data_IF_566573220577
#
_entry.id   IF_566573220577
#
_cell.length_a   1.000
_cell.length_b   1.000
_cell.length_c   1.000
_cell.angle_alpha   90.00
_cell.angle_beta   90.00
_cell.angle_gamma   90.00
#
_symmetry.space_group_name_H-M   'P 1'
#
loop_
_entity.id
_entity.type
_entity.pdbx_description
1 polymer ?
#
# COMPACT_ATOMS: atom_id res chain seq x y z
N UNK A 1 59.30 1.13 26.10
CA UNK A 1 58.88 1.81 24.63
C UNK A 1 57.76 -0.05 24.90
N UNK A 2 56.76 0.61 24.64
CA UNK A 2 56.01 -1.16 24.15
C UNK A 2 54.63 -0.53 22.76
N UNK A 3 54.46 -1.04 21.88
CA UNK A 3 53.56 -0.20 21.11
C UNK A 3 51.97 -0.25 21.45
N UNK A 4 51.51 0.76 21.26
CA UNK A 4 49.91 0.01 21.40
C UNK A 4 49.20 -0.62 20.26
N UNK A 5 48.71 -1.93 20.73
CA UNK A 5 48.24 -2.66 19.08
C UNK A 5 46.55 -2.17 19.09
N UNK A 6 46.41 -0.76 18.31
CA UNK A 6 45.01 -0.63 18.09
C UNK A 6 44.17 -2.19 17.59
N UNK A 7 43.25 -2.60 18.20
CA UNK A 7 42.17 -3.32 18.47
C UNK A 7 40.98 -2.67 17.53
N UNK A 8 41.08 -2.67 15.95
CA UNK A 8 40.20 -2.58 14.91
C UNK A 8 39.04 -3.71 15.30
N UNK A 9 38.20 -2.96 15.77
CA UNK A 9 36.35 -3.66 15.49
C UNK A 9 35.68 -3.51 14.72
N UNK A 10 35.41 -4.31 13.55
CA UNK A 10 34.46 -3.82 12.60
C UNK A 10 33.80 -4.96 13.12
N UNK A 11 32.62 -4.44 13.70
CA UNK A 11 31.28 -5.31 13.90
C UNK A 11 29.78 -4.62 14.39
N UNK A 12 30.25 -3.23 14.37
CA UNK A 12 28.88 -2.59 15.38
C UNK A 12 27.89 -2.19 14.16
N UNK A 13 28.48 -1.34 13.30
CA UNK A 13 27.72 -0.74 12.20
C UNK A 13 26.71 -1.92 11.12
N UNK A 14 27.24 -2.73 11.38
CA UNK A 14 26.99 -3.80 10.28
C UNK A 14 25.35 -4.41 10.87
N UNK A 15 24.85 -4.76 12.41
CA UNK A 15 24.45 -4.93 12.96
C UNK A 15 23.33 -4.13 13.29
N UNK A 16 23.34 -2.32 13.48
CA UNK A 16 22.53 -1.34 13.69
C UNK A 16 21.48 -1.56 11.67
N UNK A 17 22.58 -1.28 10.77
CA UNK A 17 21.65 -1.70 9.79
C UNK A 17 20.75 -3.23 9.37
N UNK A 18 21.59 -4.22 9.80
CA UNK A 18 21.14 -5.50 9.56
C UNK A 18 19.52 -5.11 10.45
N UNK A 19 19.74 -5.12 11.41
CA UNK A 19 18.50 -4.81 12.76
C UNK A 19 17.32 -3.52 12.05
N UNK A 20 17.79 -3.05 11.25
CA UNK A 20 16.33 -1.72 10.40
C UNK A 20 15.91 -2.72 8.84
N UNK A 21 17.27 -2.99 8.42
CA UNK A 21 16.66 -3.93 7.05
C UNK A 21 16.13 -5.41 7.87
N UNK A 22 16.50 -5.74 9.17
CA UNK A 22 15.48 -6.80 9.85
C UNK A 22 14.09 -6.90 9.83
N UNK A 23 13.75 -5.25 10.93
CA UNK A 23 12.52 -4.95 11.15
C UNK A 23 11.43 -4.89 10.21
N UNK A 24 11.86 -4.04 8.71
CA UNK A 24 11.59 -3.96 7.99
C UNK A 24 11.17 -5.06 6.80
N UNK A 25 12.25 -6.21 7.11
CA UNK A 25 11.51 -7.55 6.60
C UNK A 25 10.74 -8.49 7.01
N UNK A 26 10.99 -8.45 8.52
CA UNK A 26 9.76 -8.91 9.39
C UNK A 26 8.35 -8.52 9.06
N UNK A 27 8.43 -7.16 8.82
CA UNK A 27 7.30 -6.32 8.47
C UNK A 27 6.49 -6.97 7.19
N UNK A 28 7.42 -6.90 6.04
CA UNK A 28 6.97 -7.30 4.98
C UNK A 28 6.93 -8.86 4.95
N UNK A 29 7.36 -9.80 5.71
CA UNK A 29 7.27 -11.06 6.09
C UNK A 29 5.90 -11.59 6.39
N UNK A 30 6.04 -10.80 7.52
CA UNK A 30 4.75 -10.79 8.19
C UNK A 30 3.42 -10.84 7.50
N UNK A 31 3.59 -9.25 6.67
CA UNK A 31 2.37 -9.03 5.57
C UNK A 31 2.28 -10.28 4.46
N UNK A 32 3.24 -10.80 4.00
CA UNK A 32 3.16 -12.04 2.94
C UNK A 32 2.73 -12.85 3.05
N UNK A 33 3.28 -13.62 5.27
CA UNK A 33 2.50 -14.41 5.21
C UNK A 33 1.08 -14.74 5.43
N UNK A 34 1.15 -13.14 6.42
CA UNK A 34 -0.68 -12.99 6.66
C UNK A 34 -1.45 -12.72 5.16
N UNK A 35 -0.91 -11.85 4.35
CA UNK A 35 -1.98 -11.93 3.05
C UNK A 35 -1.56 -13.84 2.10
N UNK A 36 -0.64 -14.33 2.26
CA UNK A 36 0.00 -15.59 1.40
C UNK A 36 -1.37 -16.89 2.00
N UNK A 37 -1.21 -16.91 3.39
CA UNK A 37 -1.68 -18.19 4.31
C UNK A 37 -2.87 -18.15 4.77
N UNK A 38 -4.51 -17.42 4.75
CA UNK A 38 -5.62 -17.26 5.17
C UNK A 38 -6.33 -17.54 3.61
N UNK A 39 -7.10 -18.15 3.12
CA UNK A 39 -8.36 -18.35 2.80
C UNK A 39 -9.37 -17.57 3.70
N UNK A 40 -9.47 -16.09 3.51
CA UNK A 40 -10.83 -15.43 4.06
C UNK A 40 -12.13 -15.94 4.11
N UNK A 41 -12.48 -17.09 3.34
CA UNK A 41 -13.95 -17.47 3.42
C UNK A 41 -13.92 -19.00 3.36
N UNK A 42 -13.30 -19.59 4.70
CA UNK A 42 -13.34 -20.44 5.31
C UNK A 42 -15.15 -20.41 6.54
N UNK A 43 -16.15 -20.30 6.21
CA UNK A 43 -17.04 -20.82 7.22
C UNK A 43 -16.51 -22.11 8.23
N UNK A 44 -17.05 -21.41 9.27
CA UNK A 44 -16.64 -22.27 10.46
C UNK A 44 -17.21 -23.78 11.00
N UNK A 45 -16.88 -24.78 9.96
CA UNK A 45 -17.31 -26.13 9.85
C UNK A 45 -16.22 -26.66 10.83
N UNK A 46 -16.54 -26.87 12.13
CA UNK A 46 -15.93 -27.03 13.14
C UNK A 46 -14.94 -28.58 12.80
N UNK A 47 -14.10 -28.65 12.69
CA UNK A 47 -12.88 -29.79 12.52
C UNK A 47 -11.99 -29.87 13.73
N UNK A 48 -12.33 -31.29 14.26
CA UNK A 48 -11.31 -31.52 15.46
C UNK A 48 -9.51 -31.79 14.95
N UNK A 49 -9.02 -30.49 16.05
CA UNK A 49 -7.76 -30.99 15.25
C UNK A 49 -6.79 -31.80 16.18
N UNK A 50 -6.02 -33.24 15.49
CA UNK A 50 -5.16 -34.14 15.75
C UNK A 50 -4.08 -33.10 16.19
N UNK A 51 -2.97 -33.50 17.77
CA UNK A 51 -2.31 -33.12 18.31
C UNK A 51 -0.85 -32.90 17.24
N UNK A 52 0.02 -32.07 16.89
CA UNK A 52 1.13 -32.40 15.70
C UNK A 52 2.36 -31.64 16.60
N UNK A 53 3.32 -32.76 16.68
CA UNK A 53 4.74 -32.19 17.04
C UNK A 53 5.47 -30.36 16.58
N UNK A 54 6.11 -30.22 16.95
CA UNK A 54 6.60 -29.02 16.33
C UNK A 54 7.58 -29.23 15.20
N UNK A 55 7.60 -28.78 14.03
CA UNK A 55 8.42 -28.72 12.87
C UNK A 55 9.91 -28.02 13.37
N UNK A 56 11.03 -28.74 13.00
CA UNK A 56 12.11 -27.74 13.01
C UNK A 56 12.28 -26.74 11.81
N UNK A 57 12.43 -25.34 12.21
CA UNK A 57 12.94 -24.83 11.25
C UNK A 57 13.97 -24.69 9.98
N UNK A 58 13.37 -25.02 9.09
CA UNK A 58 13.90 -25.20 7.84
C UNK A 58 15.03 -24.03 7.06
N UNK A 59 16.15 -24.58 6.41
CA UNK A 59 17.18 -23.34 6.21
C UNK A 59 16.40 -22.23 4.96
N UNK A 60 16.69 -21.57 4.44
CA UNK A 60 16.24 -20.09 3.67
C UNK A 60 16.81 -20.89 2.65
N UNK A 61 16.67 -21.11 1.01
CA UNK A 61 17.53 -21.18 0.13
C UNK A 61 18.33 -19.77 -0.52
N UNK A 62 19.39 -19.71 -0.69
CA UNK A 62 20.53 -18.78 -0.58
C UNK A 62 20.57 -18.16 -2.10
N UNK A 63 19.82 -18.23 -3.03
CA UNK A 63 19.17 -17.33 -4.44
C UNK A 63 18.35 -16.43 -4.59
N UNK A 64 18.40 -15.31 -3.81
CA UNK A 64 17.44 -13.92 -4.39
C UNK A 64 18.48 -13.02 -4.51
N UNK A 65 18.13 -11.92 -4.91
CA UNK A 65 19.64 -10.79 -5.49
C UNK A 65 18.97 -9.72 -4.25
N UNK A 66 19.86 -9.31 -3.53
CA UNK A 66 19.69 -8.77 -2.40
C UNK A 66 19.75 -6.98 -3.20
N UNK A 67 18.44 -6.03 -3.15
CA UNK A 67 19.41 -4.85 -3.53
C UNK A 67 20.88 -4.25 -2.79
N UNK A 68 21.64 -3.62 -3.51
CA UNK A 68 22.97 -3.42 -3.01
C UNK A 68 24.16 -4.03 -4.14
N UNK A 69 23.54 -5.22 -4.76
CA UNK A 69 25.09 -6.03 -5.39
C UNK A 69 25.47 -5.44 -6.88
N UNK A 70 26.85 -5.31 -7.16
CA UNK A 70 27.09 -4.42 -8.40
C UNK A 70 26.42 -5.53 -9.43
N UNK A 71 25.43 -5.21 -10.74
CA UNK A 71 24.59 -5.52 -11.24
C UNK A 71 23.55 -4.61 -11.71
N UNK A 72 23.30 -4.03 -10.59
CA UNK A 72 21.61 -3.08 -11.17
C UNK A 72 22.11 -2.03 -11.70
N UNK A 73 21.86 -2.01 -13.13
CA UNK A 73 22.19 -0.75 -14.02
C UNK A 73 20.52 -0.07 -13.74
N UNK A 74 20.99 1.24 -13.37
CA UNK A 74 19.69 2.08 -13.92
C UNK A 74 20.08 2.05 -15.16
N UNK A 75 18.99 2.53 -16.01
CA UNK A 75 19.08 3.13 -17.16
C UNK A 75 19.05 4.51 -17.25
N UNK A 76 20.46 4.64 -18.11
CA UNK A 76 20.90 6.04 -18.13
C UNK A 76 19.78 7.27 -19.18
N UNK A 77 19.43 8.47 -18.59
CA UNK A 77 18.68 8.89 -18.95
C UNK A 77 20.26 10.12 -20.24
N UNK A 78 19.77 10.25 -21.20
CA UNK A 78 20.28 10.43 -22.29
C UNK A 78 21.31 9.54 -23.22
N UNK A 79 20.18 9.59 -24.39
CA UNK A 79 20.91 9.21 -25.87
C UNK A 79 22.04 10.20 -26.21
N UNK A 80 23.17 9.61 -26.45
CA UNK A 80 24.13 9.95 -27.22
C UNK A 80 24.35 8.85 -28.34
N UNK A 81 24.31 9.26 -29.41
CA UNK A 81 24.54 8.19 -30.91
C UNK A 81 25.75 8.02 -30.87
N UNK A 82 25.95 6.44 -30.69
CA UNK A 82 27.21 6.01 -30.69
C UNK A 82 27.22 5.07 -32.34
N UNK A 83 28.11 5.33 -33.08
CA UNK A 83 28.34 5.04 -34.22
C UNK A 83 28.59 3.45 -34.16
N UNK A 84 28.06 3.13 -35.48
CA UNK A 84 27.95 1.43 -35.68
C UNK A 84 29.32 0.51 -35.70
N UNK A 85 29.74 -0.32 -35.17
CA UNK A 85 30.94 -0.76 -35.53
C UNK A 85 31.28 -1.85 -36.92
N UNK A 86 32.33 -1.33 -37.58
CA UNK A 86 32.59 -2.41 -38.89
C UNK A 86 32.69 -3.71 -38.59
N UNK A 87 31.89 -4.71 -38.59
CA UNK A 87 31.61 -6.26 -38.53
C UNK A 87 30.39 -6.82 -38.25
N UNK A 88 29.39 -6.46 -37.99
CA UNK A 88 28.01 -6.83 -37.38
C UNK A 88 27.86 -7.42 -38.00
N UNK A 89 27.08 -9.10 -38.03
CA UNK A 89 26.45 -9.88 -38.78
C UNK A 89 25.17 -9.20 -39.17
N UNK A 90 23.99 -8.90 -40.19
CA UNK A 90 22.85 -8.34 -40.01
C UNK A 90 21.87 -9.41 -39.11
N UNK A 91 21.77 -8.39 -38.19
CA UNK A 91 20.48 -8.66 -37.38
C UNK A 91 19.21 -9.56 -37.92
N UNK A 92 18.70 -10.73 -38.14
CA UNK A 92 17.34 -10.88 -38.82
C UNK A 92 16.65 -9.77 -38.37
N UNK A 93 15.90 -9.34 -39.98
CA UNK A 93 14.99 -8.55 -39.64
C UNK A 93 13.91 -9.06 -38.67
N UNK A 94 13.12 -8.79 -37.67
CA UNK A 94 12.14 -8.59 -36.84
C UNK A 94 10.97 -9.02 -37.95
N UNK A 95 10.33 -10.59 -37.80
CA UNK A 95 9.61 -11.05 -38.56
C UNK A 95 8.38 -10.24 -38.42
N UNK A 96 7.82 -9.87 -39.67
CA UNK A 96 7.04 -9.33 -40.27
C UNK A 96 5.59 -9.45 -38.66
N UNK A 97 5.25 -8.43 -37.71
CA UNK A 97 4.37 -9.26 -37.19
C UNK A 97 3.14 -9.34 -37.81
N UNK A 98 2.80 -10.32 -37.29
CA UNK A 98 1.76 -11.24 -37.62
C UNK A 98 0.53 -10.75 -37.58
N UNK A 99 0.48 -10.38 -38.44
CA UNK A 99 -1.21 -9.18 -38.85
C UNK A 99 -2.52 -8.65 -37.66
N UNK A 100 -1.67 -7.63 -36.83
CA UNK A 100 -2.40 -7.51 -35.67
C UNK A 100 -3.99 -7.85 -35.80
N UNK A 101 -4.45 -9.18 -35.87
CA UNK A 101 -6.19 -9.37 -35.74
C UNK A 101 -6.86 -7.92 -35.29
N UNK A 102 -7.54 -7.60 -36.37
CA UNK A 102 -8.05 -6.04 -35.69
C UNK A 102 -9.08 -6.66 -34.85
N UNK A 103 -9.00 -6.09 -33.86
CA UNK A 103 -10.55 -6.41 -32.99
C UNK A 103 -11.78 -5.43 -33.54
N UNK A 104 -13.12 -6.33 -33.35
CA UNK A 104 -14.13 -4.68 -33.42
C UNK A 104 -15.21 -5.86 -32.08
N UNK A 105 -16.38 -5.01 -31.78
CA UNK A 105 -17.02 -5.43 -30.91
C UNK A 105 -17.46 -6.71 -30.26
N UNK A 106 -17.79 -7.63 -31.45
CA UNK A 106 -18.30 -9.03 -31.50
C UNK A 106 -16.70 -9.97 -31.45
N UNK A 107 -15.93 -9.39 -31.77
CA UNK A 107 -14.14 -10.52 -31.41
C UNK A 107 -13.78 -9.92 -29.99
N UNK A 108 -13.77 -8.91 -29.74
CA UNK A 108 -13.97 -8.57 -28.23
C UNK A 108 -14.91 -9.81 -27.44
N UNK A 109 -15.79 -9.23 -27.57
CA UNK A 109 -16.90 -10.16 -26.11
C UNK A 109 -17.04 -11.88 -26.61
N UNK A 110 -16.12 -12.05 -27.78
CA UNK A 110 -15.72 -13.79 -27.87
C UNK A 110 -14.52 -13.85 -27.53
N UNK A 111 -13.45 -13.12 -27.40
CA UNK A 111 -12.32 -13.11 -26.51
C UNK A 111 -12.52 -13.20 -24.93
N UNK A 112 -13.10 -12.32 -24.66
CA UNK A 112 -13.46 -12.47 -23.33
C UNK A 112 -13.97 -13.78 -22.53
N UNK A 113 -15.54 -13.95 -23.63
CA UNK A 113 -16.10 -15.36 -23.13
C UNK A 113 -14.94 -16.42 -23.42
N UNK A 114 -13.88 -16.54 -24.18
CA UNK A 114 -12.75 -17.37 -24.44
C UNK A 114 -11.92 -17.78 -22.96
N UNK A 115 -11.41 -16.36 -22.20
CA UNK A 115 -11.05 -16.60 -20.97
C UNK A 115 -11.77 -16.64 -19.95
N UNK A 116 -13.31 -16.30 -20.06
CA UNK A 116 -14.14 -16.66 -19.20
C UNK A 116 -13.87 -18.53 -18.97
N UNK A 117 -14.21 -18.92 -19.52
CA UNK A 117 -14.14 -20.50 -19.94
C UNK A 117 -12.72 -21.18 -19.36
N UNK A 118 -11.51 -20.36 -19.75
CA UNK A 118 -10.23 -20.54 -19.37
C UNK A 118 -9.92 -20.27 -17.71
N UNK A 119 -10.76 -19.63 -17.16
CA UNK A 119 -10.57 -19.69 -15.63
C UNK A 119 -11.15 -20.08 -15.16
N UNK A 120 -12.60 -20.85 -16.16
CA UNK A 120 -13.58 -22.40 -15.08
C UNK A 120 -12.44 -22.98 -15.02
N UNK A 121 -11.50 -23.57 -15.92
CA UNK A 121 -11.17 -24.69 -16.41
C UNK A 121 -9.91 -24.78 -15.46
N UNK A 122 -9.03 -23.24 -14.90
CA UNK A 122 -7.39 -23.62 -14.37
C UNK A 122 -7.52 -24.19 -13.66
N UNK A 123 -6.68 -24.99 -12.92
CA UNK A 123 -6.16 -25.71 -12.34
C UNK A 123 -6.07 -25.60 -11.11
N UNK A 124 -5.01 -24.07 -11.38
CA UNK A 124 -4.72 -23.31 -10.06
C UNK A 124 -4.43 -21.85 -10.26
N UNK A 125 -4.20 -21.08 -8.60
CA UNK A 125 -4.37 -19.94 -8.36
C UNK A 125 -3.06 -19.50 -9.95
N UNK A 126 -1.81 -19.90 -9.63
CA UNK A 126 -0.62 -19.09 -10.91
C UNK A 126 -1.78 -18.92 -12.58
N UNK A 127 -2.26 -19.86 -12.63
CA UNK A 127 -2.85 -20.39 -14.12
C UNK A 127 -3.88 -18.94 -13.86
N UNK A 128 -5.07 -18.74 -13.02
CA UNK A 128 -5.82 -17.79 -12.91
C UNK A 128 -5.50 -16.30 -13.19
N UNK A 129 -4.29 -16.23 -12.05
CA UNK A 129 -3.43 -14.83 -11.96
C UNK A 129 -3.15 -14.24 -13.65
N UNK A 130 -1.98 -15.52 -14.45
CA UNK A 130 -2.06 -15.05 -15.88
C UNK A 130 -2.99 -14.66 -16.98
N UNK A 131 -4.07 -15.49 -16.49
CA UNK A 131 -5.63 -15.39 -17.19
C UNK A 131 -6.06 -13.70 -16.79
N UNK A 132 -5.62 -13.37 -15.78
CA UNK A 132 -6.51 -12.51 -15.15
C UNK A 132 -5.45 -10.69 -15.56
N UNK A 133 -4.02 -11.31 -15.88
CA UNK A 133 -3.38 -10.25 -16.60
C UNK A 133 -3.59 -10.46 -18.00
N UNK A 134 -3.64 -11.57 -18.71
CA UNK A 134 -4.27 -11.44 -20.18
C UNK A 134 -5.02 -10.83 -20.81
N UNK A 135 -6.03 -11.06 -19.33
CA UNK A 135 -7.64 -10.25 -19.40
C UNK A 135 -7.26 -8.54 -19.80
N UNK A 136 -6.90 -7.76 -18.54
CA UNK A 136 -6.16 -7.03 -18.80
C UNK A 136 -5.56 -6.36 -19.80
N UNK A 137 -4.34 -7.40 -20.58
CA UNK A 137 -3.90 -6.92 -21.70
C UNK A 137 -4.63 -6.69 -22.93
N UNK A 138 -5.89 -7.88 -22.73
CA UNK A 138 -6.90 -7.86 -23.87
C UNK A 138 -7.52 -6.07 -23.72
N UNK A 139 -8.44 -6.14 -22.79
CA UNK A 139 -8.62 -4.69 -22.46
C UNK A 139 -8.25 -3.50 -23.02
N UNK A 140 -6.70 -3.66 -22.46
CA UNK A 140 -5.92 -2.26 -23.23
C UNK A 140 -5.61 -2.35 -24.69
N UNK A 141 -5.61 -3.44 -25.13
CA UNK A 141 -5.49 -3.49 -26.64
C UNK A 141 -6.60 -3.10 -26.90
N UNK A 142 -7.85 -3.44 -26.58
CA UNK A 142 -8.99 -3.10 -26.92
C UNK A 142 -9.42 -1.72 -26.67
N UNK A 143 -8.90 -0.88 -26.06
CA UNK A 143 -9.15 0.31 -25.94
C UNK A 143 -8.49 1.05 -27.17
N UNK A 144 -7.04 0.72 -27.12
CA UNK A 144 -6.25 0.89 -28.26
C UNK A 144 -6.78 1.18 -29.52
N UNK A 145 -7.29 -0.08 -30.16
CA UNK A 145 -8.44 -0.04 -31.52
C UNK A 145 -9.60 0.58 -31.61
N UNK A 146 -10.62 0.24 -30.61
CA UNK A 146 -12.42 0.51 -30.46
C UNK A 146 -12.32 1.96 -29.88
N UNK A 147 -11.93 2.21 -29.08
CA UNK A 147 -12.09 3.38 -28.20
C UNK A 147 -12.68 3.20 -27.10
N UNK A 148 -12.23 3.74 -25.97
CA UNK A 148 -12.54 3.36 -24.13
C UNK A 148 -14.09 3.03 -24.38
N UNK A 149 -15.06 3.90 -25.16
CA UNK A 149 -16.82 3.83 -24.92
C UNK A 149 -16.84 2.72 -25.49
N UNK A 150 -16.66 1.90 -26.76
CA UNK A 150 -17.15 1.11 -27.11
C UNK A 150 -16.41 -0.09 -26.55
N UNK A 151 -15.38 -0.23 -25.87
CA UNK A 151 -14.48 -1.46 -25.02
C UNK A 151 -15.88 -1.36 -23.35
N UNK A 152 -16.15 0.00 -23.15
CA UNK A 152 -17.02 -0.23 -21.91
C UNK A 152 -18.38 -0.31 -22.05
N UNK A 153 -19.41 0.23 -23.20
CA UNK A 153 -20.55 -0.85 -23.72
C UNK A 153 -19.91 -2.42 -23.58
N UNK A 154 -18.82 -2.91 -24.12
CA UNK A 154 -19.32 -4.63 -24.65
C UNK A 154 -18.99 -4.71 -22.96
N UNK A 155 -18.02 -4.26 -21.96
CA UNK A 155 -17.86 -4.59 -20.62
C UNK A 155 -19.34 -4.72 -19.84
N UNK A 156 -19.87 -3.58 -20.21
CA UNK A 156 -21.24 -3.35 -19.95
C UNK A 156 -22.48 -4.25 -20.29
N UNK A 157 -22.72 -4.66 -21.53
CA UNK A 157 -23.80 -5.44 -21.99
C UNK A 157 -22.85 -7.23 -21.54
N UNK A 158 -21.68 -7.25 -20.64
CA UNK A 158 -21.70 -8.61 -20.57
C UNK A 158 -22.05 -8.53 -19.22
N UNK A 159 -22.22 -7.59 -18.19
CA UNK A 159 -22.52 -7.70 -16.90
C UNK A 159 -23.65 -7.55 -16.94
N UNK A 160 -24.28 -7.29 -17.84
CA UNK A 160 -25.86 -7.10 -17.50
C UNK A 160 -26.14 -8.36 -18.09
N UNK A 161 -25.66 -9.51 -18.80
CA UNK A 161 -25.96 -10.76 -19.49
C UNK A 161 -26.16 -11.96 -18.52
N UNK A 162 -26.09 -11.22 -16.90
CA UNK A 162 -26.67 -12.44 -15.80
C UNK A 162 -25.68 -13.53 -15.68
N UNK A 163 -24.31 -13.25 -16.30
CA UNK A 163 -23.48 -14.61 -15.84
C UNK A 163 -23.50 -14.79 -14.51
N UNK A 164 -23.44 -16.05 -14.08
CA UNK A 164 -23.21 -16.60 -12.85
C UNK A 164 -21.76 -16.03 -12.20
N UNK A 165 -21.79 -15.42 -11.16
CA UNK A 165 -20.82 -15.13 -10.60
C UNK A 165 -19.55 -16.10 -9.86
N UNK A 166 -18.47 -16.35 -11.15
CA UNK A 166 -17.46 -17.40 -10.70
C UNK A 166 -16.30 -16.96 -9.80
N UNK A 167 -16.17 -17.56 -8.97
CA UNK A 167 -15.58 -17.35 -7.89
C UNK A 167 -14.51 -17.87 -8.19
N UNK A 168 -12.80 -17.78 -8.10
CA UNK A 168 -11.64 -17.81 -8.54
C UNK A 168 -10.62 -18.08 -7.43
N UNK A 169 -11.69 -17.73 -5.97
CA UNK A 169 -10.68 -18.18 -4.64
C UNK A 169 -9.45 -17.37 -4.88
N UNK A 170 -9.49 -16.58 -5.27
CA UNK A 170 -8.10 -15.48 -5.64
C UNK A 170 -8.49 -14.42 -4.41
N UNK A 171 -7.34 -13.52 -3.83
CA UNK A 171 -7.56 -12.46 -2.90
C UNK A 171 -7.85 -11.24 -3.56
N UNK A 172 -8.71 -10.25 -3.09
CA UNK A 172 -8.67 -8.81 -3.57
C UNK A 172 -7.50 -8.23 -3.51
N UNK A 173 -6.59 -7.76 -4.72
CA UNK A 173 -5.22 -7.96 -4.41
C UNK A 173 -5.18 -6.46 -5.75
N UNK A 174 -4.80 -5.35 -5.14
CA UNK A 174 -4.16 -4.04 -6.40
C UNK A 174 -2.58 -4.61 -7.08
N UNK A 175 -2.62 -4.52 -8.26
CA UNK A 175 -1.13 -4.15 -8.90
C UNK A 175 -0.36 -2.61 -8.18
N UNK A 176 1.42 -2.57 -8.78
CA UNK A 176 2.45 -1.01 -8.51
C UNK A 176 1.33 -0.58 -9.70
N UNK A 177 0.55 -0.89 -10.67
CA UNK A 177 -0.04 0.17 -11.61
C UNK A 177 -0.83 0.53 -11.33
N UNK A 178 -1.92 0.10 -10.30
CA UNK A 178 -3.37 0.24 -9.78
C UNK A 178 -4.55 -0.32 -10.75
N UNK A 179 -3.97 -1.65 -11.52
CA UNK A 179 -4.64 -2.23 -11.74
C UNK A 179 -4.63 -3.78 -11.00
N UNK A 180 -5.52 -4.45 -11.18
CA UNK A 180 -5.74 -5.68 -9.84
C UNK A 180 -5.03 -6.80 -11.20
N UNK A 181 -4.03 -7.61 -9.65
CA UNK A 181 -3.36 -8.12 -10.04
C UNK A 181 -4.54 -9.96 -9.23
N UNK A 182 -4.85 -9.57 -8.61
CA UNK A 182 -6.07 -11.04 -8.45
C UNK A 182 -6.99 -10.24 -7.75
N UNK A 183 -8.45 -10.72 -8.14
CA UNK A 183 -9.75 -10.58 -8.16
C UNK A 183 -10.90 -11.64 -7.25
N UNK A 184 -11.13 -12.01 -6.74
CA UNK A 184 -12.26 -12.94 -6.14
C UNK A 184 -13.34 -13.44 -7.03
N UNK A 185 -13.54 -13.07 -8.32
CA UNK A 185 -14.67 -13.41 -9.08
C UNK A 185 -14.59 -12.92 -10.32
N UNK A 186 -15.26 -13.01 -11.31
CA UNK A 186 -15.76 -13.02 -12.25
C UNK A 186 -16.26 -11.40 -12.81
N UNK A 187 -17.09 -11.36 -12.25
CA UNK A 187 -17.34 -9.51 -12.01
C UNK A 187 -16.78 -8.38 -11.54
N UNK A 188 -15.80 -8.95 -10.18
CA UNK A 188 -14.87 -8.05 -10.04
C UNK A 188 -13.86 -7.60 -10.65
N UNK A 189 -13.64 -9.08 -11.83
CA UNK A 189 -12.61 -8.48 -13.53
C UNK A 189 -12.93 -7.90 -14.45
N UNK A 190 -14.91 -8.07 -14.87
CA UNK A 190 -14.77 -7.15 -15.78
C UNK A 190 -15.38 -5.98 -15.15
N UNK A 191 -15.25 -5.67 -14.04
CA UNK A 191 -15.17 -4.11 -13.43
C UNK A 191 -13.94 -3.29 -13.47
N UNK A 192 -12.72 -4.27 -12.92
CA UNK A 192 -11.51 -3.70 -13.40
C UNK A 192 -11.29 -3.51 -14.69
N UNK A 193 -11.58 -4.41 -15.49
CA UNK A 193 -11.81 -3.99 -17.17
C UNK A 193 -12.32 -2.48 -17.55
N UNK A 194 -13.92 -2.34 -17.03
CA UNK A 194 -14.22 -1.12 -17.33
C UNK A 194 -13.75 0.13 -16.50
N UNK A 195 -13.13 -0.04 -15.11
CA UNK A 195 -12.20 0.76 -14.56
C UNK A 195 -10.82 1.47 -15.35
N UNK A 196 -10.58 0.31 -16.20
CA UNK A 196 -8.99 0.58 -17.29
C UNK A 196 -9.71 0.96 -18.45
N UNK A 197 -11.06 1.93 -19.02
CA UNK A 197 -11.78 2.31 -19.53
C UNK A 197 -11.91 3.98 -19.60
N UNK A 198 -11.60 4.16 -17.86
CA UNK A 198 -11.99 5.69 -17.81
C UNK A 198 -13.09 6.27 -18.42
N UNK A 199 -14.09 5.34 -18.56
CA UNK A 199 -15.22 6.16 -19.95
C UNK A 199 -16.48 6.55 -18.86
N UNK A 200 -16.85 7.62 -19.39
CA UNK A 200 -18.83 7.98 -18.94
C UNK A 200 -19.77 7.14 -18.54
N UNK A 201 -20.08 6.43 -20.08
CA UNK A 201 -20.73 5.34 -20.05
C UNK A 201 -20.68 4.17 -19.03
N UNK A 202 -18.98 3.80 -18.31
CA UNK A 202 -19.07 2.99 -17.62
C UNK A 202 -19.41 3.20 -16.14
N UNK A 203 -19.23 4.19 -15.87
CA UNK A 203 -19.36 5.55 -14.67
C UNK A 203 -20.80 5.58 -14.50
N UNK A 204 -21.57 5.86 -15.72
CA UNK A 204 -23.26 5.41 -15.52
C UNK A 204 -23.82 4.39 -15.08
N UNK A 205 -23.53 3.55 -15.68
CA UNK A 205 -23.70 2.16 -15.19
C UNK A 205 -23.82 1.73 -14.16
N UNK A 206 -22.06 2.01 -13.93
CA UNK A 206 -22.16 1.68 -12.35
C UNK A 206 -22.81 1.98 -11.02
N UNK A 207 -22.68 3.34 -11.48
CA UNK A 207 -23.73 4.51 -10.36
C UNK A 207 -24.88 3.96 -10.48
N UNK A 208 -25.70 3.32 -11.33
CA UNK A 208 -26.73 3.01 -11.38
C UNK A 208 -27.03 1.71 -10.88
N UNK A 209 -26.04 0.57 -11.47
CA UNK A 209 -26.50 -0.95 -11.15
C UNK A 209 -25.47 -1.63 -10.37
N UNK A 210 -24.64 -1.07 -9.74
CA UNK A 210 -23.61 -1.42 -8.85
C UNK A 210 -23.32 -0.53 -7.34
N UNK A 211 -23.15 0.17 -7.19
CA UNK A 211 -23.18 0.98 -6.42
C UNK A 211 -24.18 1.55 -5.56
N UNK A 212 -25.87 1.58 -5.94
CA UNK A 212 -27.04 1.34 -5.78
C UNK A 212 -27.17 0.24 -4.94
N UNK A 213 -26.74 -0.58 -5.60
CA UNK A 213 -27.29 -2.30 -4.85
C UNK A 213 -26.32 -3.15 -4.97
N UNK A 214 -24.94 -3.04 -4.17
CA UNK A 214 -23.80 -3.91 -4.64
C UNK A 214 -24.18 -5.09 -3.71
N UNK A 215 -23.86 -6.11 -4.03
CA UNK A 215 -23.47 -7.76 -3.51
C UNK A 215 -22.55 -7.75 -2.76
N UNK A 216 -21.40 -7.62 -2.89
CA UNK A 216 -20.42 -7.53 -2.24
C UNK A 216 -19.25 -6.20 -1.93
N UNK A 217 -18.34 -6.36 -0.94
CA UNK A 217 -16.97 -5.72 -0.69
C UNK A 217 -16.55 -5.43 -2.09
N UNK A 218 -16.51 -6.26 -2.44
CA UNK A 218 -15.16 -6.59 -3.78
C UNK A 218 -16.30 -5.17 -5.20
N UNK A 219 -17.80 -5.86 -5.14
CA UNK A 219 -18.57 -5.05 -5.89
C UNK A 219 -18.67 -3.38 -6.17
N UNK A 220 -18.56 -3.17 -4.30
CA UNK A 220 -18.37 -1.55 -4.15
C UNK A 220 -16.55 -1.14 -4.76
N UNK A 221 -15.67 -2.04 -4.23
CA UNK A 221 -14.47 -1.34 -3.84
C UNK A 221 -14.35 -0.90 -5.36
N UNK A 222 -14.64 -1.80 -6.53
CA UNK A 222 -14.17 -1.96 -7.86
C UNK A 222 -15.49 -1.03 -8.69
N UNK A 223 -16.68 -0.74 -8.15
CA UNK A 223 -17.66 0.40 -8.24
C UNK A 223 -16.45 1.84 -8.38
N UNK A 224 -16.33 1.93 -7.08
CA UNK A 224 -15.81 3.31 -6.56
C UNK A 224 -14.62 3.12 -7.62
N UNK A 225 -13.89 2.26 -7.84
CA UNK A 225 -12.61 2.62 -8.49
C UNK A 225 -13.21 3.02 -10.14
N UNK A 226 -14.20 2.00 -10.67
CA UNK A 226 -14.32 2.81 -12.01
C UNK A 226 -15.00 4.95 -12.01
N UNK A 227 -15.97 4.89 -11.07
CA UNK A 227 -16.42 5.64 -10.74
C UNK A 227 -15.02 7.12 -10.75
N UNK A 228 -13.93 6.46 -9.87
CA UNK A 228 -12.91 7.00 -9.77
C UNK A 228 -11.73 7.76 -11.00
N UNK A 229 -11.81 6.86 -11.87
CA UNK A 229 -11.03 6.29 -13.01
C UNK A 229 -11.81 7.19 -14.06
N UNK A 230 -12.76 7.35 -14.32
CA UNK A 230 -13.91 8.23 -14.69
C UNK A 230 -14.49 9.59 -14.67
N UNK A 231 -13.95 9.96 -13.44
CA UNK A 231 -14.07 11.33 -12.86
C UNK A 231 -12.63 11.78 -13.24
N UNK A 232 -11.43 11.63 -14.14
CA UNK A 232 -10.71 12.02 -14.12
C UNK A 232 -9.78 12.37 -12.30
N UNK A 233 -10.04 11.06 -11.35
CA UNK A 233 -9.41 11.41 -10.25
C UNK A 233 -9.82 12.69 -9.49
N UNK A 234 -11.24 13.08 -9.84
CA UNK A 234 -11.23 14.57 -8.85
C UNK A 234 -11.83 14.02 -7.88
N UNK A 235 -10.88 14.68 -6.65
CA UNK A 235 -11.06 14.71 -5.69
C UNK A 235 -12.14 14.99 -4.38
N UNK A 236 -12.90 16.12 -5.23
CA UNK A 236 -14.54 16.85 -4.77
C UNK A 236 -15.51 15.98 -4.95
N UNK A 237 -15.68 15.35 -6.16
CA UNK A 237 -17.15 14.47 -6.17
C UNK A 237 -17.72 13.85 -5.32
N UNK A 238 -19.10 15.07 -5.07
CA UNK A 238 -19.77 14.24 -3.87
C UNK A 238 -20.52 13.26 -3.83
N UNK A 239 -20.99 12.44 -4.84
CA UNK A 239 -21.40 11.20 -5.12
C UNK A 239 -20.35 10.09 -4.48
N UNK A 240 -19.44 10.16 -5.24
CA UNK A 240 -18.15 9.45 -4.66
C UNK A 240 -17.91 9.45 -3.48
N UNK A 241 -17.65 10.46 -2.56
CA UNK A 241 -17.49 10.90 -0.89
C UNK A 241 -18.65 10.30 -0.24
N UNK A 242 -20.05 10.87 -0.78
CA UNK A 242 -20.85 9.84 -0.21
C UNK A 242 -20.93 8.32 0.07
N UNK A 243 -20.94 7.53 -1.73
CA UNK A 243 -20.70 6.45 -1.24
C UNK A 243 -19.42 5.75 -0.90
N UNK A 244 -18.26 6.30 -0.65
CA UNK A 244 -17.09 5.62 0.20
C UNK A 244 -17.98 5.99 1.46
N UNK A 245 -17.78 6.99 1.75
CA UNK A 245 -18.71 6.70 3.39
C UNK A 245 -19.85 6.25 3.85
N UNK A 246 -20.98 5.69 2.83
CA UNK A 246 -22.08 4.84 3.18
C UNK A 246 -21.29 3.21 3.08
N UNK A 247 -20.05 2.95 2.49
CA UNK A 247 -19.05 1.80 2.54
C UNK A 247 -19.00 1.67 4.00
N UNK A 248 -17.94 2.96 4.43
CA UNK A 248 -17.25 2.57 5.66
C UNK A 248 -18.12 2.63 6.70
N UNK A 249 -19.30 2.82 6.72
CA UNK A 249 -20.28 3.00 7.55
C UNK A 249 -21.11 1.58 7.76
N UNK A 250 -20.99 0.59 7.06
CA UNK A 250 -22.17 -0.39 6.69
C UNK A 250 -21.98 -1.23 7.74
N UNK A 251 -22.72 -1.57 8.53
CA UNK A 251 -22.32 -2.71 9.53
C UNK A 251 -22.14 -4.08 9.28
N UNK A 252 -22.76 -4.42 7.91
CA UNK A 252 -22.83 -5.75 7.65
C UNK A 252 -21.11 -5.95 7.28
N UNK A 253 -20.41 -5.02 6.47
CA UNK A 253 -19.22 -5.04 6.38
C UNK A 253 -18.10 -4.69 6.99
N UNK A 254 -18.38 -4.12 7.75
CA UNK A 254 -17.42 -3.57 9.17
C UNK A 254 -17.29 -4.55 9.95
N UNK A 255 -18.36 -5.10 10.44
CA UNK A 255 -18.32 -6.25 11.05
C UNK A 255 -17.49 -7.82 10.71
N UNK A 256 -17.11 -7.59 9.37
CA UNK A 256 -16.62 -8.93 8.34
C UNK A 256 -15.57 -8.36 7.45
N UNK A 257 -14.97 -7.34 8.12
CA UNK A 257 -14.14 -6.80 6.84
C UNK A 257 -13.11 -7.68 5.65
N UNK A 258 -13.61 -7.57 4.67
CA UNK A 258 -12.70 -8.18 4.03
C UNK A 258 -11.74 -7.39 3.11
N UNK A 259 -10.72 -8.08 2.46
CA UNK A 259 -9.52 -7.26 1.86
C UNK A 259 -9.84 -6.60 1.21
N UNK A 260 -11.23 -6.84 0.35
CA UNK A 260 -11.80 -5.33 -0.62
C UNK A 260 -12.17 -4.31 0.13
N UNK A 261 -12.79 -4.65 1.34
CA UNK A 261 -13.13 -3.14 2.31
C UNK A 261 -11.52 -2.65 2.85
N UNK A 262 -10.65 -3.67 3.37
CA UNK A 262 -9.34 -2.72 3.59
C UNK A 262 -8.96 -2.24 2.57
N UNK A 263 -8.64 -2.80 1.15
CA UNK A 263 -8.14 -1.81 0.25
C UNK A 263 -9.01 -0.53 -0.57
N UNK A 264 -9.83 -0.59 -0.21
CA UNK A 264 -10.95 0.49 -0.27
C UNK A 264 -10.70 1.87 0.56
N UNK A 265 -9.84 1.30 1.46
CA UNK A 265 -9.38 2.69 2.79
C UNK A 265 -8.45 3.44 2.07
N UNK A 266 -7.79 2.75 0.83
CA UNK A 266 -6.94 3.48 0.54
C UNK A 266 -7.66 5.18 -0.81
N UNK A 267 -8.96 4.92 -1.07
CA UNK A 267 -9.78 6.07 -1.40
C UNK A 267 -10.05 7.57 -0.40
N UNK A 268 -9.83 7.32 0.81
CA UNK A 268 -9.73 8.42 1.61
C UNK A 268 -8.50 9.19 1.66
N UNK A 269 -7.38 7.98 1.40
CA UNK A 269 -6.14 8.55 1.10
C UNK A 269 -5.84 9.73 -0.69
N UNK A 270 -6.06 9.10 -1.39
CA UNK A 270 -6.57 9.57 -2.78
C UNK A 270 -7.75 10.63 -3.11
N UNK A 271 -8.65 10.91 -2.18
CA UNK A 271 -9.56 11.72 -1.96
C UNK A 271 -9.02 13.03 -1.13
N UNK A 272 -8.06 12.61 -0.15
CA UNK A 272 -7.84 13.94 0.69
C UNK A 272 -8.98 13.75 1.33
N UNK A 273 -9.75 12.93 2.07
CA UNK A 273 -11.18 13.13 2.37
C UNK A 273 -11.19 13.35 3.97
N UNK A 274 -11.02 14.54 4.73
CA UNK A 274 -10.49 14.23 6.32
C UNK A 274 -11.74 14.26 7.03
N UNK A 275 -12.78 14.36 6.52
CA UNK A 275 -14.81 14.31 6.93
C UNK A 275 -14.38 12.75 7.00
N UNK A 276 -13.86 11.82 6.47
CA UNK A 276 -13.60 10.24 6.77
C UNK A 276 -12.46 9.70 8.17
N UNK A 277 -12.09 11.11 8.48
CA UNK A 277 -11.04 10.86 9.50
C UNK A 277 -11.66 9.82 10.45
N UNK A 278 -12.32 10.53 11.72
CA UNK A 278 -13.44 10.19 12.31
C UNK A 278 -14.15 8.48 11.89
N UNK A 279 -14.24 8.44 11.48
CA UNK A 279 -14.16 6.56 10.63
C UNK A 279 -13.44 5.98 10.71
N UNK A 280 -11.81 6.23 9.97
CA UNK A 280 -10.52 5.88 10.52
C UNK A 280 -10.29 5.47 11.95
N UNK A 281 -10.63 6.70 12.56
CA UNK A 281 -10.32 6.63 14.22
C UNK A 281 -10.97 5.42 14.42
N UNK A 282 -12.43 4.95 13.92
CA UNK A 282 -13.15 4.45 15.21
C UNK A 282 -12.60 2.91 14.47
N UNK A 283 -12.09 2.39 13.13
CA UNK A 283 -11.68 1.10 13.01
C UNK A 283 -10.15 0.79 13.88
N UNK A 284 -9.23 2.05 14.02
CA UNK A 284 -8.60 1.71 14.57
C UNK A 284 -8.64 1.29 16.44
N UNK A 285 -10.35 1.39 16.80
CA UNK A 285 -10.42 1.20 18.16
C UNK A 285 -11.30 0.24 18.19
N UNK A 286 -11.66 -0.36 17.03
CA UNK A 286 -12.33 -1.82 16.81
C UNK A 286 -11.68 -3.03 17.46
N UNK A 287 -12.47 -3.78 18.32
CA UNK A 287 -12.14 -4.84 18.42
C UNK A 287 -12.22 -5.93 17.60
N UNK A 288 -12.42 -5.38 15.75
CA UNK A 288 -12.06 -6.57 15.10
C UNK A 288 -10.91 -7.20 14.61
N UNK A 289 -10.54 -8.06 13.68
CA UNK A 289 -9.31 -8.81 13.30
C UNK A 289 -8.54 -8.06 13.50
N UNK A 290 -7.22 -8.37 13.81
CA UNK A 290 -5.76 -7.52 13.34
C UNK A 290 -5.45 -6.61 12.20
N UNK A 291 -6.10 -6.69 11.25
CA UNK A 291 -6.00 -6.68 9.68
C UNK A 291 -6.77 -4.76 9.69
N UNK A 292 -8.15 -4.93 10.41
CA UNK A 292 -8.74 -3.85 9.86
C UNK A 292 -8.16 -2.26 10.86
N UNK A 293 -7.49 -2.40 12.16
CA UNK A 293 -7.30 -1.20 12.85
C UNK A 293 -5.59 -1.42 12.02
N UNK A 294 -4.69 -2.48 11.48
CA UNK A 294 -3.38 -2.27 10.65
C UNK A 294 -3.74 -1.33 9.83
N UNK A 295 -5.21 -1.56 8.50
CA UNK A 295 -4.95 -0.87 7.59
C UNK A 295 -5.41 0.59 7.61
N UNK A 296 -6.43 1.11 8.68
CA UNK A 296 -6.73 2.06 9.04
C UNK A 296 -5.87 3.20 9.58
N UNK A 297 -4.91 2.20 10.26
CA UNK A 297 -3.44 3.45 10.76
C UNK A 297 -2.63 3.62 9.34
N UNK A 298 -2.35 2.72 8.72
CA UNK A 298 -1.65 2.87 7.37
C UNK A 298 -2.21 4.18 6.79
N UNK A 299 -3.71 4.05 6.04
CA UNK A 299 -4.29 5.65 5.91
C UNK A 299 -4.17 6.51 6.58
N UNK A 300 -4.26 6.59 8.25
CA UNK A 300 -4.26 7.55 8.71
C UNK A 300 -3.04 7.99 8.67
N UNK A 301 -1.57 7.50 8.99
CA UNK A 301 -0.26 7.70 8.30
C UNK A 301 0.41 8.21 7.40
N UNK A 302 -0.65 7.96 6.62
CA UNK A 302 -0.72 8.62 4.71
C UNK A 302 -0.94 9.74 4.60
N UNK A 303 -2.28 9.84 4.94
CA UNK A 303 -2.82 11.70 5.56
C UNK A 303 -2.02 12.43 6.15
N UNK A 304 -1.64 11.64 7.75
CA UNK A 304 -0.64 12.74 8.13
C UNK A 304 0.32 13.20 7.82
N UNK A 305 0.98 12.57 6.88
CA UNK A 305 2.57 12.89 6.28
C UNK A 305 1.87 14.11 5.43
N UNK A 306 0.80 14.08 5.08
CA UNK A 306 0.43 15.49 3.65
C UNK A 306 0.00 16.06 4.24
N UNK A 307 -1.08 15.93 5.43
CA UNK A 307 -1.89 17.15 5.93
C UNK A 307 -1.41 16.77 7.54
N UNK A 308 -1.05 17.90 8.53
CA UNK A 308 -1.03 17.69 9.87
C UNK A 308 -2.02 17.82 10.94
N UNK A 309 -3.24 18.37 10.48
CA UNK A 309 -4.47 18.38 10.03
C UNK A 309 -4.94 17.12 11.15
N UNK A 310 -5.04 16.28 10.13
CA UNK A 310 -5.32 14.42 10.25
C UNK A 310 -4.41 13.87 11.50
N UNK A 311 -3.33 14.25 11.72
CA UNK A 311 -2.78 13.52 13.13
C UNK A 311 -3.87 14.42 14.03
N UNK A 312 -3.43 15.89 14.52
CA UNK A 312 -4.29 16.60 15.36
C UNK A 312 -5.89 16.20 15.25
N UNK A 313 -6.46 15.22 14.34
CA UNK A 313 -7.58 14.93 14.22
C UNK A 313 -7.59 13.76 15.20
N UNK A 314 -6.84 13.15 15.12
CA UNK A 314 -6.71 11.43 15.77
C UNK A 314 -6.64 11.95 17.06
N UNK A 315 -5.51 12.35 17.45
CA UNK A 315 -5.13 12.69 18.67
C UNK A 315 -6.42 13.36 19.28
N UNK A 316 -7.27 14.32 19.08
CA UNK A 316 -8.88 14.63 19.53
C UNK A 316 -9.49 13.65 19.93
N UNK A 317 -9.92 13.13 18.71
CA UNK A 317 -10.68 12.08 18.46
C UNK A 317 -10.71 10.49 19.51
N UNK A 318 -9.34 10.44 20.14
CA UNK A 318 -8.72 9.59 21.18
C UNK A 318 -7.75 9.97 22.35
N UNK A 319 -8.50 11.35 22.39
CA UNK A 319 -8.19 12.04 23.81
C UNK A 319 -9.34 11.65 24.99
N UNK A 320 -8.45 11.41 26.40
CA UNK A 320 -9.87 10.94 27.18
C UNK A 320 -9.94 9.72 27.09
N UNK A 321 -9.63 8.89 26.25
CA UNK A 321 -10.08 7.44 26.20
C UNK A 321 -9.11 6.83 26.39
N UNK A 322 -9.42 5.84 27.39
CA UNK A 322 -8.24 4.60 27.86
C UNK A 322 -7.79 4.14 26.77
N UNK A 323 -6.78 4.33 25.86
CA UNK A 323 -6.51 3.37 24.44
C UNK A 323 -5.62 1.98 24.94
N UNK A 324 -5.66 1.00 24.29
CA UNK A 324 -5.46 -0.30 24.53
C UNK A 324 -3.43 -0.14 23.61
N UNK A 325 -2.85 -0.83 23.82
CA UNK A 325 -1.31 -0.62 24.25
C UNK A 325 -0.93 -0.80 22.42
N UNK A 326 -1.79 -1.17 21.63
CA UNK A 326 -1.69 -1.29 20.07
C UNK A 326 -2.36 -0.27 19.33
N UNK A 327 -3.59 0.33 19.79
CA UNK A 327 -3.98 1.63 19.68
C UNK A 327 -2.93 2.56 19.97
N UNK A 328 -2.86 2.73 20.84
CA UNK A 328 -1.55 3.58 21.41
C UNK A 328 -0.41 3.59 20.63
N UNK A 329 -0.33 2.28 20.16
CA UNK A 329 1.32 2.78 19.57
C UNK A 329 0.71 3.23 17.88
N UNK A 330 -0.77 2.84 17.35
CA UNK A 330 -0.96 3.07 16.28
C UNK A 330 -0.91 5.08 16.12
N UNK A 331 -1.42 5.62 16.98
CA UNK A 331 -1.69 6.65 17.49
C UNK A 331 -0.35 7.55 17.49
N UNK A 332 0.44 7.29 17.79
CA UNK A 332 2.05 7.41 18.26
C UNK A 332 2.65 7.33 17.09
N UNK A 333 2.70 6.08 16.09
CA UNK A 333 3.06 5.84 14.45
C UNK A 333 2.80 7.13 13.67
N UNK A 334 1.58 7.40 13.86
CA UNK A 334 0.51 7.88 12.73
C UNK A 334 1.27 9.72 13.58
N UNK A 335 1.26 9.75 14.56
CA UNK A 335 2.32 11.67 14.75
C UNK A 335 3.74 11.09 14.31
N UNK A 336 4.61 10.27 14.23
CA UNK A 336 5.98 9.84 14.24
C UNK A 336 5.73 10.12 12.61
N UNK A 337 4.85 10.19 11.92
CA UNK A 337 5.05 10.79 10.30
C UNK A 337 5.02 12.25 9.69
N UNK A 338 4.80 13.24 10.94
CA UNK A 338 4.98 14.22 10.75
C UNK A 338 6.18 14.45 10.68
N UNK A 339 6.04 15.73 9.94
CA UNK A 339 7.65 16.18 8.91
C UNK A 339 8.04 16.86 10.01
N UNK A 340 9.58 16.99 10.41
CA UNK A 340 10.28 17.54 11.30
C UNK A 340 10.91 19.05 10.70
N UNK A 341 10.76 18.86 9.65
CA UNK A 341 11.00 20.63 9.32
C UNK A 341 9.63 21.51 8.97
N UNK A 342 8.85 20.80 9.19
CA UNK A 342 7.39 22.22 8.81
C UNK A 342 6.86 22.65 10.22
N UNK A 343 6.79 23.48 10.55
CA UNK A 343 6.73 24.58 11.65
C UNK A 343 5.19 24.31 12.38
N UNK A 344 4.04 23.94 11.45
CA UNK A 344 2.84 23.24 11.51
C UNK A 344 2.89 21.93 12.03
N UNK A 345 3.63 21.00 11.91
CA UNK A 345 3.53 19.75 11.81
C UNK A 345 4.59 19.50 13.41
N UNK A 346 5.35 20.29 13.76
CA UNK A 346 5.66 20.70 14.72
C UNK A 346 5.06 20.79 16.07
N UNK A 347 4.40 21.81 15.97
CA UNK A 347 2.91 23.01 16.72
C UNK A 347 2.44 21.46 17.08
N UNK A 348 1.83 20.41 16.20
CA UNK A 348 0.89 19.09 15.94
C UNK A 348 1.63 17.39 17.63
N UNK A 349 3.24 17.97 17.18
CA UNK A 349 3.77 17.10 18.10
C UNK A 349 3.80 17.68 19.16
N UNK A 350 4.27 18.48 19.42
CA UNK A 350 4.62 19.30 20.65
C UNK A 350 3.07 19.52 21.78
N UNK A 351 1.74 19.74 20.67
CA UNK A 351 0.11 19.51 21.76
C UNK A 351 -0.15 17.96 22.02
N UNK A 352 0.56 16.92 21.17
CA UNK A 352 0.60 15.28 21.72
C UNK A 352 1.29 15.13 22.49
N UNK A 353 2.57 15.60 22.97
CA UNK A 353 3.65 15.04 23.71
C UNK A 353 2.76 15.97 24.95
N UNK A 354 2.41 17.28 25.24
CA UNK A 354 1.78 17.60 26.12
C UNK A 354 0.23 17.13 26.28
N UNK A 355 -0.55 16.21 25.85
CA UNK A 355 -1.60 15.74 25.95
C UNK A 355 -1.38 14.69 27.08
N UNK A 356 -2.23 15.19 28.62
CA UNK A 356 -2.42 13.91 29.48
C UNK A 356 -2.91 13.34 29.27
N UNK A 357 -3.50 12.88 28.31
CA UNK A 357 -3.94 11.30 27.67
C UNK A 357 -3.13 10.28 26.74
N UNK A 358 -1.77 11.04 26.73
CA UNK A 358 -0.59 9.80 26.32
C UNK A 358 0.43 9.81 27.50
N UNK A 359 0.14 8.35 27.19
CA UNK A 359 0.49 7.83 28.47
C UNK A 359 2.60 8.02 28.30
N UNK A 360 3.10 7.36 29.43
CA UNK A 360 4.23 7.60 28.97
C UNK A 360 5.12 6.61 28.53
N UNK A 361 4.59 5.33 28.13
CA UNK A 361 4.89 4.37 27.69
C UNK A 361 4.72 4.50 25.60
N UNK A 362 3.57 5.45 26.06
CA UNK A 362 3.54 5.95 24.08
C UNK A 362 4.05 6.95 23.81
N UNK A 363 4.53 7.48 24.38
CA UNK A 363 5.45 8.85 24.78
C UNK A 363 6.53 8.40 24.24
N UNK A 364 7.11 7.58 25.29
CA UNK A 364 8.55 6.24 24.50
C UNK A 364 8.53 6.03 23.40
N UNK A 365 7.22 5.32 23.16
CA UNK A 365 7.43 4.56 21.51
C UNK A 365 7.50 5.95 20.92
N UNK A 366 6.51 6.77 20.90
CA UNK A 366 6.96 7.65 19.58
C UNK A 366 8.26 8.33 19.86
N UNK A 367 8.90 8.62 20.57
CA UNK A 367 10.39 9.41 20.44
C UNK A 367 11.66 8.33 19.69
N UNK A 368 10.93 6.60 19.76
CA UNK A 368 12.06 5.59 19.40
C UNK A 368 11.79 5.83 18.02
N UNK A 369 10.53 6.17 17.39
CA UNK A 369 9.85 5.90 16.19
C UNK A 369 10.29 7.01 15.30
N UNK A 370 9.99 8.45 15.56
CA UNK A 370 10.32 9.68 15.12
C UNK A 370 11.68 9.97 15.08
N UNK A 371 11.93 10.17 13.71
CA UNK A 371 10.49 10.83 12.85
C UNK A 371 10.86 9.53 11.96
N UNK A 372 9.50 9.09 11.44
CA UNK A 372 9.11 8.00 10.74
C UNK A 372 9.12 8.22 9.27
N UNK A 373 10.30 7.32 8.14
CA UNK A 373 10.02 7.64 7.10
C UNK A 373 9.40 6.82 5.96
N UNK A 374 9.23 7.21 4.69
CA UNK A 374 8.74 6.12 3.87
C UNK A 374 9.36 5.24 3.01
N UNK A 375 9.38 4.35 3.57
CA UNK A 375 10.63 3.27 2.54
C UNK A 375 9.92 1.86 1.81
N UNK A 376 8.80 2.11 2.61
CA UNK A 376 8.22 0.42 1.87
C UNK A 376 6.94 1.73 1.00
N UNK A 377 6.91 1.31 -0.27
CA UNK A 377 5.78 1.03 -0.81
C UNK A 377 4.77 -0.01 -1.31
N UNK A 378 3.56 -0.43 -1.33
CA UNK A 378 2.52 -1.26 -1.21
C UNK A 378 1.84 -0.80 -2.45
N UNK A 379 1.01 -1.57 -3.62
CA UNK A 379 -0.07 -1.48 -4.17
C UNK A 379 -0.88 -0.92 -3.44
N UNK A 380 -1.78 -0.21 -4.48
CA UNK A 380 -3.08 0.49 -3.82
C UNK A 380 -3.93 0.51 -5.06
N UNK A 381 -5.30 1.08 -4.66
CA UNK A 381 -6.28 0.72 -5.63
C UNK A 381 -6.77 2.16 -6.43
N UNK A 382 -6.58 3.14 -5.69
CA UNK A 382 -6.22 4.11 -6.31
C UNK A 382 -5.26 5.47 -6.53
N UNK A 383 -4.55 5.28 -5.19
CA UNK A 383 -3.41 6.48 -4.89
C UNK A 383 -2.22 5.93 -5.23
N UNK A 384 -1.48 6.88 -5.45
CA UNK A 384 -0.13 6.49 -5.88
C UNK A 384 1.25 6.67 -4.56
N UNK A 385 1.85 5.65 -4.36
CA UNK A 385 2.60 6.45 -3.01
C UNK A 385 4.15 5.94 -3.91
N UNK A 386 4.77 6.97 -3.04
CA UNK A 386 6.50 7.15 -4.03
C UNK A 386 7.18 7.30 -2.33
N UNK A 387 8.28 6.52 -2.02
CA UNK A 387 9.26 6.23 -1.14
C UNK A 387 10.02 7.72 -1.16
N UNK A 388 10.11 8.04 0.21
CA UNK A 388 11.41 9.65 0.68
C UNK A 388 12.45 9.17 -0.41
N UNK A 389 12.78 10.18 -0.57
CA UNK A 389 14.06 10.10 -1.73
C UNK A 389 15.53 9.93 -0.21
N UNK A 390 16.44 9.61 -0.61
CA UNK A 390 17.91 9.45 0.54
C UNK A 390 18.41 11.05 0.82
N UNK A 391 18.11 12.03 0.23
CA UNK A 391 18.32 13.25 0.41
C UNK A 391 17.08 13.89 1.26
N UNK A 392 15.46 13.03 1.12
CA UNK A 392 14.51 13.93 2.19
C UNK A 392 14.67 13.46 3.25
N UNK A 393 14.61 11.65 2.92
CA UNK A 393 15.46 11.19 4.24
C UNK A 393 16.01 11.61 5.36
N UNK A 394 17.77 11.78 4.89
CA UNK A 394 18.54 12.63 5.63
C UNK A 394 18.01 13.65 6.34
N UNK A 395 17.75 14.96 5.58
CA UNK A 395 16.90 15.96 5.75
C UNK A 395 16.36 15.64 7.09
N UNK A 396 14.52 14.94 7.37
CA UNK A 396 14.17 14.75 7.84
C UNK A 396 14.94 14.26 9.61
N UNK A 397 15.77 13.17 9.12
CA UNK A 397 16.61 12.80 10.35
C UNK A 397 17.33 13.75 10.70
N UNK A 398 17.78 14.65 10.50
CA UNK A 398 18.89 15.59 10.63
C UNK A 398 18.07 16.61 11.70
N UNK A 399 16.74 17.37 10.68
CA UNK A 399 15.72 17.95 11.86
C UNK A 399 15.03 17.32 13.10
N UNK A 400 15.03 16.17 12.79
CA UNK A 400 14.47 15.30 13.96
C UNK A 400 15.49 15.22 14.89
N UNK A 401 17.14 15.53 14.59
CA UNK A 401 18.03 15.27 15.63
C UNK A 401 18.18 16.18 16.55
N UNK A 402 18.18 17.57 16.04
CA UNK A 402 18.25 19.14 15.90
C UNK A 402 16.80 19.35 16.74
N UNK A 403 15.91 18.44 16.49
CA UNK A 403 14.75 18.80 17.75
C UNK A 403 14.91 17.87 18.71
N UNK A 404 15.53 16.84 18.51
CA UNK A 404 15.95 16.01 20.34
C UNK A 404 16.55 17.01 21.02
N UNK A 405 17.95 17.42 20.48
CA UNK A 405 19.17 17.52 20.63
C UNK A 405 18.40 18.93 22.15
N UNK A 406 17.50 19.98 21.07
CA UNK A 406 16.77 20.92 21.66
C UNK A 406 15.78 20.14 23.11
N UNK A 407 14.74 19.43 22.71
CA UNK A 407 14.19 18.66 24.02
C UNK A 407 15.19 18.03 24.97
N UNK A 408 16.34 17.47 24.68
CA UNK A 408 17.29 16.94 25.94
C UNK A 408 17.69 17.89 27.19
N UNK A 409 18.01 19.00 26.39
CA UNK A 409 17.78 20.24 27.06
C UNK A 409 16.85 21.39 27.55
N UNK A 410 16.06 21.09 27.36
CA UNK A 410 14.01 21.91 28.20
C UNK A 410 13.70 20.85 29.77
N UNK A 411 13.81 21.62 30.34
CA UNK A 411 12.85 21.14 31.54
C UNK A 411 11.91 19.95 31.27
N UNK A 412 11.00 21.19 30.71
CA UNK A 412 9.56 19.83 30.19
C UNK A 412 9.42 18.60 29.29
N UNK A 413 10.57 18.28 29.16
CA UNK A 413 10.86 17.04 28.71
C UNK A 413 11.38 16.01 29.71
N UNK A 414 11.80 16.31 31.17
CA UNK A 414 12.86 15.91 31.92
C UNK A 414 12.50 13.94 31.99
N UNK A 415 11.01 13.75 32.50
CA UNK A 415 10.65 12.66 32.63
C UNK A 415 10.86 11.74 31.13
N UNK A 416 10.99 11.93 30.33
CA UNK A 416 11.08 11.18 28.77
C UNK A 416 12.91 11.47 28.50
N UNK A 417 13.86 12.16 29.25
CA UNK A 417 15.22 12.25 29.15
C UNK A 417 15.71 10.79 28.02
N UNK A 418 15.49 9.92 29.29
CA UNK A 418 16.18 8.95 28.54
C UNK A 418 15.90 8.47 26.99
N UNK A 419 14.35 8.47 26.52
CA UNK A 419 13.81 8.12 25.51
C UNK A 419 14.76 9.02 24.75
N UNK A 420 14.90 10.12 25.08
CA UNK A 420 15.44 11.18 24.14
C UNK A 420 16.35 11.15 23.88
N UNK A 421 17.51 10.48 24.62
CA UNK A 421 19.09 10.39 24.73
C UNK A 421 19.28 9.59 23.80
N UNK A 422 18.74 8.41 23.84
CA UNK A 422 18.22 7.16 23.00
C UNK A 422 18.46 7.81 21.71
N UNK A 423 17.50 8.24 21.40
CA UNK A 423 16.75 8.73 20.06
C UNK A 423 17.62 9.23 19.16
N UNK A 424 18.53 10.42 20.28
CA UNK A 424 19.65 11.49 20.23
C UNK A 424 20.91 10.89 19.43
N UNK A 425 21.16 9.97 20.36
CA UNK A 425 22.14 9.06 19.87
C UNK A 425 22.14 8.03 18.44
N UNK A 426 20.96 7.23 18.17
CA UNK A 426 20.48 7.12 16.99
C UNK A 426 20.48 7.49 15.60
N UNK A 427 20.16 8.54 16.01
CA UNK A 427 19.88 9.71 14.85
C UNK A 427 20.83 10.51 14.66
N UNK A 428 21.93 10.15 15.39
CA UNK A 428 23.42 10.95 15.53
C UNK A 428 24.16 9.99 14.30
N UNK A 429 24.17 8.74 15.08
CA UNK A 429 24.96 7.36 14.22
C UNK A 429 24.20 7.87 12.60
N UNK A 430 22.79 7.91 12.13
CA UNK A 430 22.47 7.65 11.08
C UNK A 430 22.74 9.43 10.10
N UNK A 431 22.92 9.88 10.68
CA UNK A 431 22.49 11.54 10.32
C UNK A 431 24.71 11.72 9.53
N UNK A 432 25.46 11.11 10.81
CA UNK A 432 26.97 10.71 10.19
C UNK A 432 27.33 10.25 9.18
N UNK A 433 26.26 9.19 9.42
CA UNK A 433 26.60 8.05 8.00
C UNK A 433 26.06 9.05 6.68
N UNK A 434 24.73 9.55 6.90
CA UNK A 434 24.68 10.23 5.54
C UNK A 434 25.57 11.36 5.19
N UNK A 435 26.29 11.85 6.16
CA UNK A 435 27.27 12.69 5.67
C UNK A 435 28.28 12.46 4.97
N UNK A 436 28.92 10.99 5.69
CA UNK A 436 29.80 10.36 5.28
C UNK A 436 29.43 9.83 3.16
N UNK A 437 28.29 9.39 3.21
CA UNK A 437 27.89 9.14 2.08
C UNK A 437 28.01 10.24 1.09
N UNK A 438 28.17 11.39 1.38
CA UNK A 438 27.79 12.63 1.13
C UNK A 438 26.14 13.11 0.47
N UNK A 439 25.48 12.55 1.03
CA UNK A 439 24.06 12.80 0.85
C UNK A 439 23.47 14.64 1.85
N UNK A 440 24.46 14.68 2.73
CA UNK A 440 24.21 15.88 3.54
C UNK A 440 25.37 16.90 3.59
#
# INVERSE_FOLDING_TARGET
MKPLETQNQPGRIGKALAMAVAVAALGWVAWTLWTGNRSWDASPETAEVPDAEPAVAGAIPPDFPRPGMPGYQQPPAGMATVGTPPGARPIPSPATPATARQLDAASLGAEIQRLREALLTAADGRGRQRLIQEFGELVATAIGQLGADAVAEELVRLLGAGFEDIDFRLPFQPGFDGRMETVPNWRSLLLDGLAATASPVAADFVRNHVLDQPRTTADWAMGLKVVWEASGQQRDDPYFSAKLAEMLRNPTWTQQPTGALLESFDFVVAQHNKDLVPDMVRFLEGETDSGTPFAASIVLQRMASADPSVAATVVRETTGVQLDAEVAKSRATIVAKLDPTSEAHLNVIRDYLADPGVSADEADYFLRVFPQVNVIITPNIASTQYPDTRETLARKQQAGLALFEAWAADPAFASQRSAIEESVARLTEVVEAARRAGIL
#
